data_IF_120706208164
#
_entry.id   IF_120706208164
#
_cell.length_a   1.000
_cell.length_b   1.000
_cell.length_c   1.000
_cell.angle_alpha   90.00
_cell.angle_beta   90.00
_cell.angle_gamma   90.00
#
_symmetry.space_group_name_H-M   'P 1'
#
loop_
_entity.id
_entity.type
_entity.pdbx_description
1 polymer ?
#
# COMPACT_ATOMS: atom_id res chain seq x y z
N UNK A 1 1.71 66.65 1.49
CA UNK A 1 0.55 66.07 2.01
C UNK A 1 0.11 64.78 0.92
N UNK A 2 -0.19 64.92 -0.18
CA UNK A 2 -0.88 64.10 -1.19
C UNK A 2 0.51 63.43 -1.64
N UNK A 3 1.95 63.24 -1.41
CA UNK A 3 2.87 62.76 -1.75
C UNK A 3 2.69 61.25 -0.92
N UNK A 4 2.25 61.62 0.33
CA UNK A 4 2.87 60.53 1.54
C UNK A 4 1.62 59.82 1.83
N UNK A 5 0.17 60.49 1.17
CA UNK A 5 -0.70 59.56 1.09
C UNK A 5 -0.81 58.49 0.49
N UNK A 6 -0.10 58.43 -1.41
CA UNK A 6 0.12 58.04 -2.23
C UNK A 6 1.69 56.41 -2.03
N UNK A 7 2.32 56.93 -1.05
CA UNK A 7 2.78 55.99 -0.53
C UNK A 7 2.41 55.28 0.62
N UNK A 8 1.30 55.59 0.92
CA UNK A 8 1.20 54.76 2.38
C UNK A 8 -0.41 53.59 1.12
N UNK A 9 -0.69 54.13 0.49
CA UNK A 9 -1.68 53.64 -0.10
C UNK A 9 -1.21 52.50 -0.87
N UNK A 10 0.15 52.83 -1.74
CA UNK A 10 0.91 51.58 -2.65
C UNK A 10 1.69 50.64 -1.17
N UNK A 11 1.99 51.27 -0.39
CA UNK A 11 2.21 50.10 1.22
C UNK A 11 1.26 49.45 1.49
N UNK A 12 0.34 49.55 1.50
CA UNK A 12 -1.29 49.01 1.97
C UNK A 12 -1.19 47.73 0.87
N UNK A 13 -1.30 48.33 -0.97
CA UNK A 13 -1.84 47.23 -1.87
C UNK A 13 -0.26 46.27 -1.85
N UNK A 14 1.20 46.62 -1.45
CA UNK A 14 2.05 45.70 -1.61
C UNK A 14 1.90 44.66 -0.51
N UNK A 15 1.46 44.53 0.58
CA UNK A 15 0.72 44.28 1.64
C UNK A 15 0.15 43.17 1.61
N UNK A 16 -1.16 43.56 0.73
CA UNK A 16 -2.14 43.21 0.70
C UNK A 16 -2.28 41.84 -0.79
N UNK A 17 -1.18 42.02 -1.44
CA UNK A 17 -0.86 41.20 -2.91
C UNK A 17 0.18 40.02 -2.07
N UNK A 18 0.99 40.48 -1.11
CA UNK A 18 1.48 39.44 -0.52
C UNK A 18 1.17 38.27 0.52
N UNK A 19 0.01 38.59 0.96
CA UNK A 19 -1.11 37.91 1.40
C UNK A 19 -1.78 36.60 0.73
N UNK A 20 -0.37 35.67 0.55
CA UNK A 20 -1.33 34.11 -0.30
C UNK A 20 -1.84 33.77 0.94
N UNK A 21 -2.49 33.83 1.71
CA UNK A 21 -3.53 32.90 2.76
C UNK A 21 -3.21 32.09 2.48
N UNK A 22 -2.23 30.89 3.56
CA UNK A 22 -1.74 29.46 3.53
C UNK A 22 -3.11 28.77 3.74
N UNK A 23 -3.89 28.25 2.68
CA UNK A 23 -4.58 27.11 2.47
C UNK A 23 -4.64 26.59 4.01
N UNK A 24 -5.84 26.63 4.59
CA UNK A 24 -6.14 25.52 5.69
C UNK A 24 -6.21 23.68 5.09
N UNK A 25 -5.82 22.93 6.06
CA UNK A 25 -5.80 21.35 5.45
C UNK A 25 -6.86 20.78 4.70
N UNK A 26 -8.09 21.80 5.55
CA UNK A 26 -9.29 21.48 4.78
C UNK A 26 -9.48 21.79 3.76
N UNK A 27 -9.25 22.95 3.58
CA UNK A 27 -9.25 23.41 1.98
C UNK A 27 -8.23 22.60 1.24
N UNK A 28 -7.29 22.16 1.37
CA UNK A 28 -6.05 21.74 0.87
C UNK A 28 -7.24 20.35 0.46
N UNK A 29 -7.48 19.45 1.40
CA UNK A 29 -8.08 18.42 1.35
C UNK A 29 -9.19 18.55 0.35
N UNK A 30 -10.21 19.30 0.60
CA UNK A 30 -11.26 19.06 -0.43
C UNK A 30 -10.95 19.24 -1.86
N UNK A 31 -10.04 20.56 -2.02
CA UNK A 31 -9.64 20.47 -3.46
C UNK A 31 -9.03 19.28 -4.15
N UNK A 32 -8.38 18.79 -3.35
CA UNK A 32 -7.58 17.29 -3.86
C UNK A 32 -8.50 16.31 -3.71
N UNK A 33 -9.39 16.20 -2.97
CA UNK A 33 -10.79 15.56 -3.31
C UNK A 33 -11.21 15.02 -4.65
N UNK A 34 -12.24 16.54 -4.43
CA UNK A 34 -12.63 17.25 -5.93
C UNK A 34 -12.29 16.97 -7.31
N UNK A 35 -10.67 16.94 -6.91
CA UNK A 35 -9.98 16.97 -8.50
C UNK A 35 -10.02 15.26 -8.49
N UNK A 36 -9.34 14.82 -7.81
CA UNK A 36 -9.01 13.23 -7.56
C UNK A 36 -10.23 12.30 -8.20
N UNK A 37 -11.74 12.85 -7.27
CA UNK A 37 -12.95 12.79 -8.09
C UNK A 37 -12.90 12.62 -9.82
N UNK A 38 -12.74 13.62 -10.39
CA UNK A 38 -13.09 13.87 -11.25
C UNK A 38 -12.06 13.34 -12.27
N UNK A 39 -11.13 12.99 -11.96
CA UNK A 39 -9.57 12.37 -12.51
C UNK A 39 -9.65 10.69 -12.45
N UNK A 40 -9.98 10.09 -11.51
CA UNK A 40 -10.96 8.93 -11.40
C UNK A 40 -12.32 8.23 -12.59
N UNK A 41 -13.54 9.27 -12.44
CA UNK A 41 -14.47 9.24 -13.39
C UNK A 41 -13.90 9.05 -14.49
N UNK A 42 -12.63 10.24 -15.18
CA UNK A 42 -12.49 10.03 -16.47
C UNK A 42 -11.72 8.68 -16.81
N UNK A 43 -11.04 8.51 -15.84
CA UNK A 43 -10.14 7.62 -16.01
C UNK A 43 -11.12 6.13 -16.24
N UNK A 44 -11.91 6.32 -15.51
CA UNK A 44 -12.77 4.86 -15.72
C UNK A 44 -13.70 4.91 -17.37
N UNK A 45 -13.50 6.35 -17.79
CA UNK A 45 -14.51 6.12 -19.52
C UNK A 45 -13.47 6.23 -20.41
N UNK A 46 -12.21 5.88 -20.16
CA UNK A 46 -10.51 5.68 -21.33
C UNK A 46 -10.25 4.10 -20.85
N UNK A 47 -10.74 3.97 -19.67
CA UNK A 47 -10.13 2.07 -19.92
C UNK A 47 -10.88 1.44 -20.74
N UNK A 48 -10.10 0.28 -21.34
CA UNK A 48 -10.29 -0.93 -21.85
C UNK A 48 -10.87 -1.73 -21.42
N UNK A 49 -11.80 -2.59 -21.80
CA UNK A 49 -12.31 -3.15 -21.35
C UNK A 49 -11.90 -4.44 -20.61
N UNK A 50 -11.96 -5.12 -19.65
CA UNK A 50 -11.06 -5.59 -18.62
C UNK A 50 -9.62 -5.06 -17.95
N UNK A 51 -8.95 -3.83 -19.07
CA UNK A 51 -7.64 -3.56 -18.22
C UNK A 51 -8.11 -2.46 -16.76
N UNK A 52 -6.93 -2.17 -16.09
CA UNK A 52 -7.04 -1.70 -14.93
C UNK A 52 -5.74 -0.40 -14.82
N UNK A 53 -6.01 0.70 -14.22
CA UNK A 53 -4.55 1.39 -14.76
C UNK A 53 -3.79 0.98 -13.93
N UNK A 54 -2.33 1.23 -14.12
CA UNK A 54 -0.75 0.60 -13.77
C UNK A 54 -0.41 1.87 -13.83
N UNK A 55 -0.32 2.65 -14.42
CA UNK A 55 0.93 4.27 -14.37
C UNK A 55 0.62 5.27 -15.77
N UNK A 56 1.21 6.07 -15.59
CA UNK A 56 1.15 7.44 -16.46
C UNK A 56 2.54 7.66 -16.78
N UNK A 57 2.95 7.79 -18.22
CA UNK A 57 3.86 8.05 -18.75
C UNK A 57 4.13 8.05 -20.10
N UNK A 58 4.78 9.27 -20.17
CA UNK A 58 4.65 9.75 -21.85
C UNK A 58 3.43 10.34 -22.39
N UNK A 59 2.86 11.03 -21.45
CA UNK A 59 1.30 11.78 -21.67
C UNK A 59 -0.27 10.55 -22.01
N UNK A 60 0.55 8.84 -21.56
CA UNK A 60 -0.69 7.76 -21.92
C UNK A 60 -0.76 7.42 -20.87
N UNK A 61 -1.62 7.12 -20.42
CA UNK A 61 -2.28 5.86 -19.43
C UNK A 61 -1.79 4.20 -19.69
N UNK A 62 -0.83 4.18 -19.19
CA UNK A 62 -0.32 2.65 -19.58
C UNK A 62 -1.19 1.49 -18.30
N UNK A 63 -1.60 0.48 -18.87
CA UNK A 63 -2.82 -0.21 -18.07
C UNK A 63 -2.19 -1.94 -18.03
N UNK A 64 -2.61 -2.71 -17.41
CA UNK A 64 -2.82 -4.01 -17.59
C UNK A 64 -3.78 -4.51 -17.08
N UNK A 65 -3.41 -6.12 -17.39
CA UNK A 65 -4.77 -6.95 -16.42
C UNK A 65 -5.23 -6.98 -14.74
N UNK A 66 -5.81 -7.56 -14.51
CA UNK A 66 -6.19 -8.00 -12.81
C UNK A 66 -4.68 -8.31 -12.39
N UNK A 67 -4.20 -9.37 -12.88
CA UNK A 67 -3.19 -9.64 -11.78
C UNK A 67 -1.81 -9.30 -11.66
N UNK A 68 -2.36 -7.79 -12.51
CA UNK A 68 -0.54 -6.68 -12.02
C UNK A 68 -1.01 -6.41 -10.78
N UNK A 69 -0.20 -6.30 -10.11
CA UNK A 69 0.29 -6.38 -8.13
C UNK A 69 -0.87 -4.86 -8.16
N UNK A 70 -0.67 -3.63 -8.42
CA UNK A 70 -1.60 -2.66 -8.24
C UNK A 70 -2.88 -2.52 -8.97
N UNK A 71 -3.51 -3.65 -9.24
CA UNK A 71 -4.82 -3.68 -9.42
C UNK A 71 -5.91 -3.36 -8.93
N UNK A 72 -5.69 -3.58 -7.68
CA UNK A 72 -6.56 -3.38 -6.40
C UNK A 72 -6.86 -1.68 -5.85
N UNK A 73 -5.53 -0.58 -6.35
CA UNK A 73 -5.33 0.37 -5.73
C UNK A 73 -6.77 1.21 -5.98
N UNK A 74 -7.04 0.65 -7.64
CA UNK A 74 -8.08 1.74 -8.46
C UNK A 74 -9.36 1.49 -7.76
N UNK A 75 -9.68 0.67 -7.84
CA UNK A 75 -10.99 0.32 -7.07
C UNK A 75 -10.77 0.62 -5.33
N UNK A 76 -9.78 0.40 -4.67
CA UNK A 76 -9.89 0.96 -3.43
C UNK A 76 -9.58 2.56 -3.47
N UNK A 77 -9.03 3.28 -4.15
CA UNK A 77 -9.21 5.13 -3.94
C UNK A 77 -10.60 5.00 -4.57
N UNK A 78 -11.01 4.24 -5.26
CA UNK A 78 -13.12 4.84 -5.82
C UNK A 78 -13.48 4.69 -3.95
N UNK A 79 -13.17 3.74 -3.47
CA UNK A 79 -14.58 3.06 -2.48
C UNK A 79 -13.91 4.64 -1.27
N UNK A 80 -12.69 4.93 -0.82
CA UNK A 80 -12.52 6.38 -0.57
C UNK A 80 -13.00 7.87 -0.98
N UNK A 81 -12.55 7.64 -2.37
CA UNK A 81 -13.72 8.82 -2.55
C UNK A 81 -15.00 9.10 -2.11
N UNK A 82 -15.54 7.64 -2.78
CA UNK A 82 -17.10 7.77 -2.42
C UNK A 82 -17.43 7.74 -0.90
N UNK A 83 -16.39 6.98 0.13
CA UNK A 83 -16.70 7.58 1.36
C UNK A 83 -16.43 9.29 1.72
N UNK A 84 -15.85 10.30 0.82
CA UNK A 84 -15.90 11.91 1.05
C UNK A 84 -16.74 12.53 0.88
N UNK A 85 -16.79 11.76 -0.44
CA UNK A 85 -17.91 12.51 -1.16
C UNK A 85 -19.40 12.26 -0.94
N UNK A 86 -20.07 10.82 -0.98
CA UNK A 86 -21.07 10.17 -0.74
C UNK A 86 -22.14 9.87 -2.50
N UNK A 87 -20.88 9.87 -3.04
CA UNK A 87 -21.72 10.07 -4.92
C UNK A 87 -21.37 8.50 -5.33
N UNK A 88 -23.08 8.36 -5.35
CA UNK A 88 -23.55 6.92 -5.88
C UNK A 88 -23.31 6.18 -7.12
N UNK A 89 -22.61 7.58 -8.13
CA UNK A 89 -21.71 7.12 -9.20
C UNK A 89 -20.00 7.09 -9.04
N UNK A 90 -19.56 7.29 -8.25
CA UNK A 90 -18.33 7.02 -7.29
C UNK A 90 -18.37 5.52 -6.64
N UNK A 91 -19.33 5.10 -6.21
CA UNK A 91 -19.79 4.12 -5.28
C UNK A 91 -20.04 3.03 -6.48
N UNK A 92 -20.51 3.06 -7.50
CA UNK A 92 -21.09 2.08 -8.84
C UNK A 92 -19.71 1.59 -9.47
N UNK A 93 -19.28 2.95 -9.67
CA UNK A 93 -17.70 3.12 -9.99
C UNK A 93 -16.81 1.68 -9.28
N UNK A 94 -16.75 1.91 -8.11
CA UNK A 94 -15.89 1.33 -6.81
C UNK A 94 -16.40 -0.75 -7.31
N UNK A 95 -17.24 -0.55 -6.72
CA UNK A 95 -18.25 -1.75 -7.13
C UNK A 95 -17.85 -2.49 -8.45
N UNK A 96 -17.93 -1.93 -9.82
CA UNK A 96 -17.73 -2.64 -11.16
C UNK A 96 -16.22 -2.93 -11.07
N UNK A 97 -15.33 -1.62 -10.39
CA UNK A 97 -13.77 -2.39 -10.28
C UNK A 97 -13.30 -3.29 -9.65
N UNK A 98 -14.24 -3.28 -7.95
CA UNK A 98 -13.76 -4.35 -7.45
C UNK A 98 -13.86 -5.57 -8.02
N UNK A 99 -15.12 -5.66 -8.67
CA UNK A 99 -15.94 -6.95 -9.01
C UNK A 99 -15.44 -7.86 -9.94
N UNK A 100 -14.55 -7.06 -10.60
CA UNK A 100 -13.20 -7.47 -11.73
C UNK A 100 -12.04 -8.15 -11.31
N UNK A 101 -12.13 -8.24 -9.71
CA UNK A 101 -10.71 -8.61 -9.21
C UNK A 101 -11.16 -10.05 -8.48
N UNK A 102 -12.37 -10.21 -8.61
CA UNK A 102 -13.15 -11.87 -7.74
C UNK A 102 -11.98 -13.05 -8.43
N UNK A 103 -11.35 -13.19 -9.32
CA UNK A 103 -10.73 -14.40 -9.91
C UNK A 103 -9.43 -14.49 -9.21
N UNK A 104 -8.95 -13.30 -8.51
CA UNK A 104 -7.80 -13.39 -7.71
C UNK A 104 -8.18 -14.03 -6.21
N UNK A 105 -9.27 -13.82 -5.73
CA UNK A 105 -9.38 -15.13 -4.30
C UNK A 105 -8.94 -16.58 -4.62
N UNK A 106 -8.39 -16.77 -5.85
CA UNK A 106 -8.29 -18.50 -6.05
C UNK A 106 -6.47 -18.18 -6.41
N UNK A 107 -5.91 -17.28 -6.99
CA UNK A 107 -4.32 -17.23 -6.98
C UNK A 107 -3.70 -17.69 -5.88
N UNK A 108 -2.54 -18.56 -6.10
CA UNK A 108 -1.84 -19.10 -5.30
C UNK A 108 -0.12 -19.00 -5.64
N UNK A 109 -0.31 -18.16 -7.06
CA UNK A 109 1.51 -18.35 -7.48
C UNK A 109 1.84 -16.77 -7.16
N UNK A 110 1.39 -15.51 -6.37
CA UNK A 110 1.72 -14.53 -6.27
C UNK A 110 1.47 -13.93 -4.99
N UNK A 111 1.56 -13.03 -3.65
CA UNK A 111 1.54 -12.98 -2.81
C UNK A 111 0.77 -11.55 -2.79
N UNK A 112 0.20 -10.83 -3.69
CA UNK A 112 0.22 -9.39 -4.03
C UNK A 112 -1.47 -9.56 -3.17
N UNK A 113 -1.89 -10.43 -3.56
CA UNK A 113 -3.34 -10.75 -3.68
C UNK A 113 -4.05 -10.53 -2.38
N UNK A 114 -2.68 -10.24 -1.34
CA UNK A 114 -3.22 -9.65 0.30
C UNK A 114 -3.97 -8.51 -0.08
N UNK A 115 -2.94 -7.76 -0.51
CA UNK A 115 -3.15 -6.15 -0.51
C UNK A 115 -4.22 -5.73 -1.66
N UNK A 116 -4.63 -6.76 -2.49
CA UNK A 116 -4.59 -6.16 -4.15
C UNK A 116 -6.43 -6.20 -3.77
N UNK A 117 -6.85 -7.80 -3.03
CA UNK A 117 -8.25 -7.88 -2.90
C UNK A 117 -8.45 -7.07 -1.22
N UNK A 118 -7.31 -6.68 -0.24
CA UNK A 118 -7.72 -6.08 0.95
C UNK A 118 -8.20 -4.52 0.30
N UNK A 119 -7.23 -4.02 -0.17
CA UNK A 119 -7.73 -2.19 -0.95
C UNK A 119 -9.18 -2.43 -1.10
N UNK A 120 -9.25 -3.83 -2.60
CA UNK A 120 -10.66 -3.27 -2.98
C UNK A 120 -11.79 -3.99 -1.94
N UNK A 121 -12.16 -5.24 -2.34
CA UNK A 121 -12.90 -5.87 -1.62
C UNK A 121 -13.09 -5.37 0.08
N UNK A 122 -12.15 -5.39 0.61
CA UNK A 122 -11.85 -4.62 1.92
C UNK A 122 -12.50 -3.82 2.27
N UNK A 123 -12.61 -2.60 1.81
CA UNK A 123 -13.17 -1.18 1.63
C UNK A 123 -14.33 -1.27 1.34
N UNK A 124 -14.96 -1.80 0.63
CA UNK A 124 -16.34 -2.55 -0.06
C UNK A 124 -16.85 -2.84 0.99
N UNK A 125 -16.39 -4.01 1.91
CA UNK A 125 -17.05 -4.37 2.75
C UNK A 125 -17.43 -3.94 4.07
N UNK A 126 -16.02 -2.76 4.12
CA UNK A 126 -16.57 -2.05 5.28
C UNK A 126 -17.49 -0.93 4.98
N UNK A 127 -17.72 -0.54 3.85
CA UNK A 127 -18.64 0.82 3.55
C UNK A 127 -20.23 0.45 3.19
N UNK A 128 -19.84 -0.84 2.73
CA UNK A 128 -21.49 -1.74 2.13
C UNK A 128 -21.97 -1.79 3.26
N UNK A 129 -21.16 -3.55 4.14
CA UNK A 129 -21.49 -4.44 4.45
C UNK A 129 -21.72 -5.82 3.97
N UNK A 130 -21.11 -5.75 2.52
CA UNK A 130 -21.48 -6.93 1.70
C UNK A 130 -20.78 -8.19 1.90
N UNK A 131 -21.88 -9.31 2.17
CA UNK A 131 -21.49 -10.80 2.80
C UNK A 131 -20.89 -11.48 1.68
N UNK A 132 -21.18 -11.16 0.23
CA UNK A 132 -20.20 -11.69 -0.78
C UNK A 132 -18.90 -11.30 -0.92
N UNK A 133 -18.49 -9.78 -0.54
CA UNK A 133 -17.16 -9.22 -0.02
C UNK A 133 -16.30 -10.09 0.89
N UNK A 134 -16.95 -10.39 1.98
CA UNK A 134 -16.44 -10.71 2.93
C UNK A 134 -15.94 -12.38 2.52
N UNK A 135 -16.61 -13.06 1.85
CA UNK A 135 -16.26 -14.26 1.50
C UNK A 135 -15.20 -14.67 0.12
N UNK A 136 -15.23 -13.40 -0.28
CA UNK A 136 -14.25 -13.03 -1.22
C UNK A 136 -13.14 -13.14 -0.59
N UNK A 137 -12.72 -12.28 0.06
CA UNK A 137 -11.42 -12.00 1.13
C UNK A 137 -11.25 -13.13 2.17
N UNK A 138 -11.77 -14.03 2.18
CA UNK A 138 -11.64 -15.40 2.96
C UNK A 138 -11.14 -15.81 2.28
N UNK A 139 -11.53 -16.78 0.85
CA UNK A 139 -11.04 -17.35 0.17
C UNK A 139 -9.30 -16.81 -0.37
N UNK A 140 -9.27 -15.56 -0.20
CA UNK A 140 -8.38 -14.91 -0.97
C UNK A 140 -6.69 -14.73 0.47
N UNK A 141 -7.73 -14.88 1.84
CA UNK A 141 -6.55 -15.29 2.63
C UNK A 141 -6.29 -16.84 2.71
N UNK A 142 -7.20 -17.84 2.35
CA UNK A 142 -7.02 -18.95 2.34
C UNK A 142 -5.64 -19.08 1.44
N UNK A 143 -6.01 -18.18 0.38
CA UNK A 143 -5.54 -18.88 -1.05
C UNK A 143 -3.75 -18.06 -0.56
N UNK A 144 -3.87 -17.13 -0.07
CA UNK A 144 -2.74 -16.42 0.50
C UNK A 144 -1.90 -17.30 1.55
N UNK A 145 -2.45 -17.86 2.42
CA UNK A 145 -1.64 -19.06 3.49
C UNK A 145 -1.38 -20.21 2.73
N UNK A 146 -1.85 -20.66 1.41
CA UNK A 146 -0.96 -21.72 1.28
C UNK A 146 0.40 -21.57 1.08
N UNK A 147 0.93 -20.50 0.69
CA UNK A 147 2.38 -19.97 0.21
C UNK A 147 3.55 -19.77 1.41
N UNK A 148 2.77 -20.07 2.52
CA UNK A 148 3.38 -19.92 3.81
C UNK A 148 4.18 -21.30 4.01
N UNK A 149 5.63 -21.26 4.16
CA UNK A 149 6.48 -22.76 4.87
C UNK A 149 6.59 -22.46 6.23
N UNK A 150 6.15 -23.31 6.31
CA UNK A 150 6.37 -23.37 8.11
C UNK A 150 8.37 -23.32 8.60
N UNK A 151 8.67 -24.18 7.74
CA UNK A 151 10.24 -23.70 8.22
C UNK A 151 10.65 -23.10 8.08
N UNK A 152 10.73 -21.96 7.17
CA UNK A 152 11.12 -20.81 7.04
C UNK A 152 10.41 -19.93 8.29
N UNK A 153 9.41 -20.34 8.07
CA UNK A 153 7.98 -19.07 8.74
C UNK A 153 8.28 -18.01 7.98
N UNK A 154 7.89 -18.22 6.67
CA UNK A 154 7.29 -17.09 5.50
C UNK A 154 6.12 -17.37 4.43
N UNK A 155 5.81 -16.37 4.53
CA UNK A 155 4.92 -16.71 2.57
C UNK A 155 6.14 -16.01 2.31
N UNK A 156 5.85 -16.91 0.78
CA UNK A 156 6.73 -17.03 -0.92
C UNK A 156 6.07 -15.60 -1.47
N UNK A 157 6.84 -14.81 -1.72
CA UNK A 157 6.48 -13.71 -2.35
C UNK A 157 5.77 -14.17 -4.03
N UNK A 158 7.20 -14.97 -5.28
CA UNK A 158 6.90 -14.97 -6.06
C UNK A 158 7.02 -16.60 -6.83
N UNK A 159 6.36 -17.20 -7.92
CA UNK A 159 6.73 -18.33 -7.80
C UNK A 159 7.91 -18.47 -9.41
N UNK A 160 7.89 -17.18 -9.73
CA UNK A 160 8.76 -17.07 -11.47
C UNK A 160 10.47 -16.93 -10.84
N UNK A 161 11.27 -17.05 -11.67
CA UNK A 161 12.59 -17.06 -11.62
C UNK A 161 13.29 -18.28 -10.55
N UNK A 162 12.19 -19.40 -10.05
CA UNK A 162 13.72 -20.26 -9.82
C UNK A 162 14.97 -20.59 -9.97
N UNK A 163 14.78 -20.56 -11.20
CA UNK A 163 16.53 -20.58 -11.37
C UNK A 163 17.26 -19.41 -10.33
N UNK A 164 16.99 -18.42 -10.10
CA UNK A 164 17.72 -17.59 -9.30
C UNK A 164 17.60 -17.67 -8.04
N UNK A 165 16.13 -18.11 -7.82
CA UNK A 165 15.90 -17.91 -5.84
C UNK A 165 15.12 -18.96 -5.40
N UNK A 166 15.04 -20.03 -4.36
CA UNK A 166 14.62 -21.07 -3.77
C UNK A 166 13.33 -20.83 -3.43
N UNK A 167 13.35 -19.80 -2.63
CA UNK A 167 12.16 -19.03 -1.83
C UNK A 167 12.51 -17.72 -1.28
N UNK A 168 11.92 -17.05 -2.97
CA UNK A 168 11.78 -15.06 -2.08
C UNK A 168 10.93 -14.71 -1.81
N UNK A 169 11.31 -14.16 -0.04
CA UNK A 169 10.68 -12.98 0.14
C UNK A 169 11.11 -11.91 0.54
N UNK A 170 10.11 -10.59 -0.33
CA UNK A 170 10.28 -9.29 -0.10
C UNK A 170 9.52 -8.64 0.78
N UNK A 171 10.38 -7.97 1.17
CA UNK A 171 9.70 -6.57 2.35
C UNK A 171 8.22 -6.34 2.10
N UNK A 172 7.87 -6.59 0.52
CA UNK A 172 6.48 -6.02 0.35
C UNK A 172 5.40 -6.49 0.70
N UNK A 173 5.86 -8.34 1.34
CA UNK A 173 4.65 -8.87 1.93
C UNK A 173 4.05 -8.53 3.68
N UNK A 174 4.87 -7.70 4.32
CA UNK A 174 4.19 -7.13 4.96
C UNK A 174 2.86 -6.36 4.73
N UNK A 175 2.52 -6.15 3.47
CA UNK A 175 1.59 -5.37 3.17
C UNK A 175 0.24 -6.24 3.08
N UNK A 176 0.57 -7.27 2.55
CA UNK A 176 -0.10 -8.50 2.47
C UNK A 176 -0.80 -9.62 3.95
N UNK A 177 -0.10 -9.04 5.18
CA UNK A 177 -0.55 -9.75 6.19
C UNK A 177 -1.57 -9.19 6.68
N UNK A 178 -2.51 -8.35 6.61
CA UNK A 178 -3.31 -7.05 7.06
C UNK A 178 -4.74 -8.19 6.79
N UNK A 179 -4.69 -8.51 5.44
CA UNK A 179 -5.77 -9.57 4.98
C UNK A 179 -5.85 -10.94 5.71
N UNK A 180 -4.87 -11.69 6.12
CA UNK A 180 -4.81 -12.66 6.98
C UNK A 180 -5.26 -12.59 8.26
N UNK A 181 -4.13 -11.15 8.70
CA UNK A 181 -5.24 -10.90 10.56
C UNK A 181 -6.49 -10.66 10.20
N UNK A 182 -6.87 -10.02 9.58
CA UNK A 182 -8.27 -9.03 9.08
C UNK A 182 -9.30 -10.50 9.50
N UNK A 183 -8.87 -11.21 8.46
CA UNK A 183 -10.01 -12.44 7.59
C UNK A 183 -9.96 -13.57 9.54
N UNK A 184 -8.34 -13.45 9.84
CA UNK A 184 -8.49 -14.26 11.09
C UNK A 184 -8.86 -13.76 12.47
N UNK A 185 -9.24 -12.76 12.13
CA UNK A 185 -10.03 -12.33 13.82
C UNK A 185 -11.43 -11.99 12.89
N UNK A 186 -11.82 -11.81 11.73
CA UNK A 186 -13.48 -12.28 11.32
C UNK A 186 -14.06 -13.61 11.87
N UNK A 187 -13.19 -14.40 11.68
CA UNK A 187 -13.92 -16.12 11.53
C UNK A 187 -13.03 -16.91 12.56
N UNK A 188 -12.32 -16.24 13.73
CA UNK A 188 -11.86 -16.57 14.94
C UNK A 188 -10.93 -17.76 14.66
N UNK A 189 -10.15 -17.81 13.45
CA UNK A 189 -9.03 -18.31 13.00
C UNK A 189 -7.79 -18.44 13.52
N UNK A 190 -7.58 -19.12 14.16
CA UNK A 190 -6.12 -19.06 14.96
C UNK A 190 -4.83 -19.09 13.74
N UNK A 191 -5.14 -20.11 12.77
CA UNK A 191 -3.96 -20.14 11.60
C UNK A 191 -3.46 -19.03 10.75
N UNK A 192 -4.69 -18.28 9.96
CA UNK A 192 -4.24 -17.23 9.17
C UNK A 192 -3.67 -16.31 10.39
N UNK A 193 -3.51 -15.96 11.78
CA UNK A 193 -3.41 -15.25 13.15
C UNK A 193 -1.79 -15.53 12.78
N UNK A 194 -1.90 -17.09 12.90
CA UNK A 194 -0.47 -18.01 13.37
C UNK A 194 0.77 -17.16 12.16
N UNK A 195 0.13 -17.30 10.69
CA UNK A 195 0.75 -17.15 9.63
C UNK A 195 0.97 -16.16 9.96
N UNK A 196 0.15 -15.04 9.67
CA UNK A 196 0.59 -13.51 9.66
C UNK A 196 1.47 -12.92 10.99
N UNK A 197 1.62 -13.49 11.91
CA UNK A 197 2.48 -13.10 12.67
C UNK A 197 3.53 -13.76 13.31
N UNK A 198 4.06 -15.04 12.52
CA UNK A 198 5.42 -16.07 12.14
C UNK A 198 5.75 -15.15 11.23
N UNK A 199 5.55 -14.80 10.49
CA UNK A 199 5.69 -14.29 8.73
C UNK A 199 6.61 -12.71 9.51
N UNK A 200 5.78 -12.11 9.97
CA UNK A 200 6.06 -10.52 10.67
C UNK A 200 7.67 -11.07 11.34
N UNK A 201 7.49 -12.34 12.32
CA UNK A 201 8.89 -12.15 13.20
C UNK A 201 9.83 -12.39 12.46
N UNK A 202 9.80 -13.24 11.74
CA UNK A 202 10.61 -13.83 10.87
C UNK A 202 11.33 -12.63 9.79
N UNK A 203 10.22 -11.66 9.14
CA UNK A 203 10.87 -10.56 8.62
C UNK A 203 11.58 -9.38 9.50
N UNK A 204 11.13 -9.08 10.79
CA UNK A 204 11.76 -8.56 11.80
C UNK A 204 13.02 -8.88 11.92
N UNK A 205 13.33 -10.15 12.18
CA UNK A 205 14.63 -10.87 12.24
C UNK A 205 15.79 -10.83 11.30
N UNK A 206 14.90 -11.19 10.04
CA UNK A 206 15.92 -11.37 8.89
C UNK A 206 15.97 -10.50 7.86
N UNK A 207 14.89 -9.29 7.76
CA UNK A 207 15.16 -8.60 6.39
C UNK A 207 15.92 -7.27 7.06
N UNK A 208 15.69 -6.66 8.46
CA UNK A 208 16.76 -5.47 8.81
C UNK A 208 18.37 -5.63 8.57
N UNK A 209 18.76 -4.20 8.43
CA UNK A 209 20.16 -4.21 8.61
C UNK A 209 20.17 -3.51 10.20
N UNK A 210 21.47 -3.34 10.74
CA UNK A 210 21.90 -2.76 11.76
C UNK A 210 21.16 -1.35 12.24
N UNK A 211 21.02 -0.67 11.19
CA UNK A 211 20.27 1.08 11.07
C UNK A 211 18.64 0.60 10.56
N UNK A 212 18.26 -0.57 10.94
CA UNK A 212 17.08 -0.46 10.82
C UNK A 212 16.61 0.34 9.44
N UNK A 213 17.03 -0.03 8.22
CA UNK A 213 17.06 -0.20 6.90
C UNK A 213 16.59 -1.21 5.90
N UNK A 214 15.84 -1.68 5.28
CA UNK A 214 15.17 -3.41 4.70
C UNK A 214 16.10 -3.92 3.57
N UNK A 215 16.52 -4.56 3.45
CA UNK A 215 16.84 -5.65 2.60
C UNK A 215 15.37 -6.33 1.98
N UNK A 216 15.75 -5.48 0.25
CA UNK A 216 14.44 -5.73 -0.38
C UNK A 216 13.84 -7.33 -0.76
N UNK A 217 14.50 -8.48 -0.60
CA UNK A 217 14.84 -9.72 -1.07
C UNK A 217 15.86 -10.32 -0.42
N UNK A 218 15.46 -11.28 0.79
CA UNK A 218 16.01 -12.49 1.64
C UNK A 218 15.28 -13.62 0.51
N UNK A 219 16.55 -14.72 0.40
CA UNK A 219 15.93 -15.81 -0.34
C UNK A 219 16.32 -17.09 0.86
N UNK A 220 15.47 -17.85 0.86
CA UNK A 220 15.94 -18.83 2.25
C UNK A 220 15.64 -20.03 1.05
N UNK A 221 16.48 -21.38 2.04
CA UNK A 221 16.02 -22.93 1.84
C UNK A 221 14.60 -23.75 2.19
N UNK A 222 14.22 -23.84 1.05
CA UNK A 222 13.02 -23.87 1.56
C UNK A 222 13.00 -25.38 2.63
N UNK A 223 13.85 -26.03 2.51
CA UNK A 223 14.66 -27.59 3.33
C UNK A 223 14.86 -27.36 4.77
N UNK A 224 15.49 -26.04 5.38
CA UNK A 224 16.18 -25.78 6.61
C UNK A 224 16.21 -24.68 6.82
N UNK A 225 15.41 -23.86 6.02
CA UNK A 225 15.13 -22.47 6.89
C UNK A 225 16.44 -21.16 6.41
N UNK A 226 17.44 -21.76 5.87
CA UNK A 226 18.28 -21.16 5.81
C UNK A 226 18.20 -19.98 5.43
N UNK A 227 18.93 -18.50 5.39
CA UNK A 227 19.28 -17.61 4.27
C UNK A 227 20.40 -18.02 3.90
N UNK A 228 19.92 -18.29 2.37
CA UNK A 228 20.86 -18.23 1.31
C UNK A 228 21.79 -16.81 0.78
N UNK A 229 20.79 -15.80 0.63
CA UNK A 229 21.06 -14.66 0.56
C UNK A 229 20.19 -13.53 1.03
N UNK A 230 20.53 -12.04 0.79
CA UNK A 230 20.10 -11.39 1.06
C UNK A 230 20.46 -10.22 -0.43
N UNK A 231 19.53 -9.38 -0.94
CA UNK A 231 19.84 -8.56 -2.30
C UNK A 231 18.79 -7.75 -2.21
N UNK A 232 18.81 -7.11 -3.40
CA UNK A 232 17.76 -6.08 -4.22
C UNK A 232 16.81 -6.87 -5.48
N UNK A 233 15.94 -6.31 -6.00
CA UNK A 233 15.12 -6.42 -7.30
C UNK A 233 14.96 -5.20 -7.81
N UNK A 234 14.60 -4.45 -6.59
CA UNK A 234 13.93 -3.38 -7.17
C UNK A 234 14.19 -1.85 -6.97
N UNK A 235 15.39 -2.23 -6.15
CA UNK A 235 16.28 -1.00 -5.14
C UNK A 235 17.84 -0.70 -5.99
N UNK A 236 18.32 0.35 -6.27
CA UNK A 236 19.20 0.38 -6.73
C UNK A 236 20.52 -0.53 -6.46
N UNK A 237 20.90 -1.16 -5.65
CA UNK A 237 21.88 -2.10 -5.47
C UNK A 237 21.35 -3.17 -4.16
N UNK A 238 22.04 -4.03 -3.74
CA UNK A 238 22.16 -4.87 -2.49
C UNK A 238 22.19 -3.75 -1.14
N UNK A 239 23.11 -2.96 -1.10
CA UNK A 239 23.16 -1.68 -0.02
C UNK A 239 22.21 -0.93 0.10
N UNK A 240 21.66 -0.51 -0.90
CA UNK A 240 20.71 0.62 -1.17
C UNK A 240 19.74 0.51 0.06
N UNK A 241 19.26 1.87 0.26
CA UNK A 241 17.53 1.70 1.08
C UNK A 241 16.45 2.19 0.17
N UNK A 242 15.75 1.22 -0.78
CA UNK A 242 14.92 1.20 -1.46
C UNK A 242 13.50 2.17 -0.80
N UNK A 243 12.93 3.60 -1.57
CA UNK A 243 12.01 4.18 -0.42
C UNK A 243 10.90 3.35 0.22
N UNK A 244 10.43 2.68 -1.01
CA UNK A 244 9.30 1.81 -1.25
C UNK A 244 8.80 0.76 -0.20
N UNK A 245 10.19 -0.31 -0.49
CA UNK A 245 10.36 -1.16 0.64
C UNK A 245 10.37 -0.79 2.23
N UNK A 246 11.20 0.68 2.44
CA UNK A 246 11.16 0.86 3.67
C UNK A 246 9.87 1.42 4.35
N UNK A 247 8.81 2.06 3.19
CA UNK A 247 7.56 2.35 3.48
C UNK A 247 6.61 1.10 3.72
N UNK A 248 6.81 -0.21 3.07
CA UNK A 248 6.00 -1.31 3.72
C UNK A 248 6.20 -1.85 4.54
N UNK A 249 7.67 -2.01 4.75
CA UNK A 249 8.10 -2.25 6.80
C UNK A 249 7.68 -1.33 7.27
N UNK A 250 7.55 0.04 7.68
CA UNK A 250 7.05 0.65 8.29
C UNK A 250 5.32 0.70 8.25
N UNK A 251 5.05 0.89 7.60
CA UNK A 251 3.15 0.24 7.80
C UNK A 251 2.60 -1.15 8.05
N UNK A 252 3.17 -2.09 7.56
CA UNK A 252 3.15 -3.09 8.31
C UNK A 252 3.38 -3.94 9.24
N UNK A 253 4.76 -2.90 10.10
CA UNK A 253 4.92 -2.98 11.43
C UNK A 253 3.77 -1.99 12.54
N UNK A 254 3.22 -1.54 11.73
CA UNK A 254 2.44 -0.45 12.61
C UNK A 254 1.18 -1.11 12.41
N UNK A 255 0.71 -1.94 11.23
CA UNK A 255 -0.64 -2.57 11.36
C UNK A 255 -0.24 -3.60 12.02
N UNK A 256 0.68 -4.40 12.55
CA UNK A 256 0.75 -5.90 13.12
C UNK A 256 0.47 -4.92 14.69
N UNK A 257 1.08 -4.07 15.04
CA UNK A 257 1.16 -3.27 16.40
C UNK A 257 -0.32 -2.83 16.53
N UNK A 258 -1.24 -2.21 15.37
CA UNK A 258 -2.82 -2.26 15.91
C UNK A 258 -3.47 -3.04 16.16
N UNK A 259 -3.43 -4.39 15.16
CA UNK A 259 -3.92 -5.59 15.57
C UNK A 259 -3.75 -6.25 16.38
N UNK A 260 -2.30 -6.58 16.94
CA UNK A 260 -2.02 -7.29 18.12
C UNK A 260 -1.77 -6.91 19.26
N UNK A 261 -1.62 -5.55 19.51
CA UNK A 261 -0.90 -4.58 20.52
C UNK A 261 0.16 -5.15 20.97
N UNK A 262 1.24 -6.00 20.13
CA UNK A 262 2.52 -6.21 20.75
C UNK A 262 3.49 -4.82 20.71
N UNK A 263 3.93 -4.61 21.83
CA UNK A 263 4.88 -3.62 21.85
C UNK A 263 6.35 -3.53 20.95
N UNK A 264 6.36 -5.07 20.40
CA UNK A 264 7.95 -4.82 19.67
C UNK A 264 7.75 -4.92 18.21
N UNK A 265 6.42 -4.54 17.86
CA UNK A 265 6.25 -4.45 16.61
C UNK A 265 5.98 -2.69 16.23
N UNK A 266 5.53 -1.69 17.54
CA UNK A 266 5.59 -0.65 17.84
C UNK A 266 7.26 -0.10 17.67
N UNK A 267 7.99 -0.93 18.48
CA UNK A 267 9.18 -0.74 18.74
C UNK A 267 9.83 -0.90 17.56
N UNK A 268 9.53 -1.38 16.32
CA UNK A 268 10.24 -1.90 14.95
C UNK A 268 10.27 -1.08 14.06
N UNK A 269 8.55 -0.51 14.23
CA UNK A 269 7.75 0.67 13.57
C UNK A 269 8.53 1.94 13.67
N UNK A 270 8.64 2.42 15.22
CA UNK A 270 9.42 3.68 15.41
C UNK A 270 10.70 3.88 15.05
N UNK A 271 11.61 2.22 15.50
CA UNK A 271 12.86 2.38 14.59
C UNK A 271 12.99 2.48 13.18
N UNK A 272 11.73 1.98 12.20
CA UNK A 272 11.88 2.03 10.81
C UNK A 272 11.68 3.62 10.68
N UNK A 273 10.96 4.53 11.25
CA UNK A 273 10.60 5.90 10.93
C UNK A 273 11.10 6.56 10.99
N UNK A 274 11.87 6.42 12.69
CA UNK A 274 13.59 7.51 12.82
C UNK A 274 14.51 7.05 12.00
N UNK A 275 14.50 6.32 11.32
CA UNK A 275 15.67 6.08 9.99
C UNK A 275 14.84 6.40 9.00
N UNK A 276 13.80 6.75 8.69
CA UNK A 276 13.46 7.03 7.26
C UNK A 276 13.25 8.40 7.20
N UNK A 277 12.37 8.60 8.03
CA UNK A 277 11.72 10.56 7.92
C UNK A 277 13.58 11.46 8.02
N UNK A 278 14.18 11.10 8.32
CA UNK A 278 15.55 12.34 8.43
C UNK A 278 15.85 12.58 6.87
N UNK A 279 15.62 11.04 6.34
CA UNK A 279 16.41 10.83 4.84
C UNK A 279 14.99 11.34 4.05
N UNK A 280 13.95 11.66 4.01
CA UNK A 280 13.15 12.44 3.62
C UNK A 280 13.21 13.83 3.09
N UNK A 281 13.58 14.05 1.59
CA UNK A 281 14.12 15.32 1.08
C UNK A 281 13.23 16.48 1.66
N UNK A 282 13.94 17.60 2.01
CA UNK A 282 12.87 18.89 2.48
C UNK A 282 12.29 19.35 1.01
N UNK A 283 10.99 20.00 1.79
CA UNK A 283 10.00 20.21 0.78
C UNK A 283 10.47 21.49 -0.05
N UNK A 284 11.60 22.25 -0.03
CA UNK A 284 12.26 22.69 -0.80
C UNK A 284 12.83 22.21 -2.31
N UNK A 285 13.09 20.69 -1.70
CA UNK A 285 13.96 20.30 -2.93
C UNK A 285 13.04 19.26 -3.77
N UNK A 286 11.64 19.48 -3.69
CA UNK A 286 10.88 18.90 -4.55
C UNK A 286 10.38 19.76 -5.89
N UNK A 287 10.93 20.59 -6.07
CA UNK A 287 10.39 21.64 -7.02
C UNK A 287 10.89 21.22 -8.80
#
# INVERSE_FOLDING_TARGET
>A
MRRITILLTLLLTVIYTNAQTEKSIRQITQEVMERASTQYINMASTLEKGKMPRSFSKNRLITSDIYWWCSGFYPGTLWYLYEYTGSENIKKLAHTYTEKLAPLQFLKTDHDIGFQLFCSYGNGYRLTGNKEYLNILHNGAMSLATRFNPVIGSIRSWDSSRDKWKFPVIIDNMMNLELLIWIGNQYNDPYLKTVAITHANTTMKNHFRPDYSTYHLVDYDPENGKIIKKQTVQGYNDNSKWARGQAWALYGFTMMYRTTHSSRYLEQAQSIADMLIPLLPDRKSVV
#
